data_IF_968691743594
#
_entry.id   IF_968691743594
#
_cell.length_a   1.000
_cell.length_b   1.000
_cell.length_c   1.000
_cell.angle_alpha   90.00
_cell.angle_beta   90.00
_cell.angle_gamma   90.00
#
_symmetry.space_group_name_H-M   'P 1'
#
loop_
_entity.id
_entity.type
_entity.pdbx_description
1 polymer ?
#
# COMPACT_ATOMS: atom_id res chain seq x y z
N UNK A 1 22.31 65.78 15.16
CA UNK A 1 21.62 64.76 16.20
C UNK A 1 20.85 64.20 15.26
N UNK A 2 21.48 62.38 14.76
CA UNK A 2 21.44 61.83 13.73
C UNK A 2 20.56 60.63 14.32
N UNK A 3 19.44 60.97 13.26
CA UNK A 3 18.07 59.64 13.25
C UNK A 3 18.58 58.59 12.94
N UNK A 4 18.62 57.09 13.48
CA UNK A 4 19.42 55.81 13.09
C UNK A 4 17.73 55.04 13.04
N UNK A 5 17.73 54.81 11.81
CA UNK A 5 16.44 54.05 10.92
C UNK A 5 16.86 52.91 10.87
N UNK A 6 16.40 52.00 11.93
CA UNK A 6 16.25 50.46 12.08
C UNK A 6 15.70 50.10 11.22
N UNK A 7 16.88 48.84 10.05
CA UNK A 7 16.02 48.20 8.85
C UNK A 7 15.94 46.73 9.58
N UNK A 8 14.73 46.30 9.81
CA UNK A 8 14.34 44.87 9.98
C UNK A 8 14.18 43.94 8.67
N UNK A 9 15.10 43.41 8.26
CA UNK A 9 14.99 42.52 7.26
C UNK A 9 14.02 41.13 7.70
N UNK A 10 12.86 41.23 7.36
CA UNK A 10 11.27 39.91 7.06
C UNK A 10 12.08 38.78 6.32
N UNK A 11 12.85 37.96 7.03
CA UNK A 11 13.31 37.00 6.44
C UNK A 11 12.21 35.68 6.18
N UNK A 12 11.21 35.68 5.06
CA UNK A 12 10.78 34.70 4.60
C UNK A 12 11.37 33.29 4.66
N UNK A 13 11.12 32.78 5.77
CA UNK A 13 10.99 31.03 5.60
C UNK A 13 10.34 30.27 4.35
N UNK A 14 10.44 29.80 3.61
CA UNK A 14 9.75 29.25 2.83
C UNK A 14 9.89 27.96 3.40
N UNK A 15 9.03 27.35 3.98
CA UNK A 15 8.80 25.99 4.10
C UNK A 15 8.66 25.04 2.89
N UNK A 16 10.02 24.67 2.36
CA UNK A 16 9.60 23.77 1.44
C UNK A 16 8.80 22.46 1.93
N UNK A 17 7.34 21.98 2.10
CA UNK A 17 6.81 20.96 2.32
C UNK A 17 7.52 20.03 1.66
N UNK A 18 8.74 19.27 2.20
CA UNK A 18 8.89 17.75 1.57
C UNK A 18 8.07 16.71 1.14
N UNK A 19 7.76 16.99 0.39
CA UNK A 19 6.78 16.06 -0.46
C UNK A 19 6.83 14.63 0.25
N UNK A 20 6.25 14.35 1.04
CA UNK A 20 6.56 12.72 1.51
C UNK A 20 5.96 11.83 0.41
N UNK A 21 7.37 11.62 -0.17
CA UNK A 21 6.68 9.93 -1.22
C UNK A 21 6.31 8.71 -0.20
N UNK A 22 5.19 8.62 -0.03
CA UNK A 22 4.73 7.40 0.68
C UNK A 22 5.88 6.25 -0.33
N UNK A 23 7.12 5.75 0.61
CA UNK A 23 7.99 4.71 -0.05
C UNK A 23 7.09 3.60 -0.69
N UNK A 24 7.25 3.23 -1.88
CA UNK A 24 6.87 2.58 -2.81
C UNK A 24 7.57 0.82 -2.12
N UNK A 25 7.63 0.48 -0.81
CA UNK A 25 7.71 -0.61 0.48
C UNK A 25 6.84 -1.61 -0.05
N UNK A 26 5.82 -1.52 -0.36
CA UNK A 26 4.35 -2.53 -0.79
C UNK A 26 5.50 -3.09 -1.51
N UNK A 27 6.05 -2.63 -3.21
CA UNK A 27 6.23 -2.67 -4.16
C UNK A 27 7.06 -4.35 -4.01
N UNK A 28 7.25 -5.41 -5.01
CA UNK A 28 7.54 -6.49 -4.91
C UNK A 28 6.79 -7.70 -4.32
N UNK A 29 7.13 -8.79 -4.13
CA UNK A 29 6.83 -10.30 -3.86
C UNK A 29 6.58 -10.65 -2.13
N UNK A 30 5.89 -11.11 -2.56
CA UNK A 30 5.16 -11.58 -0.79
C UNK A 30 4.69 -13.10 -0.67
N UNK A 31 4.93 -13.48 0.06
CA UNK A 31 4.20 -15.20 0.00
C UNK A 31 3.21 -14.93 1.16
N UNK A 32 1.94 -15.34 1.24
CA UNK A 32 1.08 -15.60 2.24
C UNK A 32 1.88 -16.42 3.66
N UNK A 33 1.32 -16.47 4.37
CA UNK A 33 1.90 -17.49 5.78
C UNK A 33 1.82 -18.91 5.43
N UNK A 34 0.99 -19.31 4.68
CA UNK A 34 0.70 -21.27 4.02
C UNK A 34 1.71 -21.46 3.18
N UNK A 35 2.55 -20.42 2.27
CA UNK A 35 3.63 -20.38 1.47
C UNK A 35 2.75 -21.10 0.24
N UNK A 36 1.60 -20.44 0.22
CA UNK A 36 0.40 -21.43 -1.41
C UNK A 36 0.59 -20.47 -2.21
N UNK A 37 0.70 -19.30 -1.96
CA UNK A 37 0.49 -18.19 -3.04
C UNK A 37 1.47 -17.33 -2.70
N UNK A 38 1.96 -16.61 -4.12
CA UNK A 38 3.18 -15.65 -4.74
C UNK A 38 2.37 -14.24 -4.76
N UNK A 39 2.32 -13.21 -4.44
CA UNK A 39 1.73 -12.16 -5.31
C UNK A 39 2.90 -11.28 -5.19
N UNK A 40 3.16 -10.13 -6.52
CA UNK A 40 3.65 -9.24 -6.87
C UNK A 40 2.89 -7.76 -6.76
N UNK A 41 2.92 -6.59 -5.93
CA UNK A 41 2.50 -5.49 -5.48
C UNK A 41 3.55 -4.71 -6.98
N UNK A 42 2.53 -3.77 -7.90
CA UNK A 42 2.87 -2.98 -8.88
C UNK A 42 2.45 -1.46 -9.03
N UNK A 43 2.65 -0.62 -9.07
CA UNK A 43 2.57 0.56 -9.13
C UNK A 43 1.44 1.05 -10.30
N UNK A 44 0.50 1.63 -10.68
CA UNK A 44 -0.15 2.03 -11.71
C UNK A 44 -0.60 3.52 -11.57
N UNK A 45 -1.04 3.81 -12.44
CA UNK A 45 -1.24 5.51 -12.67
C UNK A 45 -2.41 5.88 -11.82
N UNK A 46 -3.23 4.92 -10.64
CA UNK A 46 -4.21 4.76 -9.98
C UNK A 46 -4.14 4.28 -8.61
N UNK A 47 -2.64 4.25 -8.28
CA UNK A 47 -2.23 3.44 -7.04
C UNK A 47 -1.40 2.26 -7.32
N UNK A 48 -1.58 1.07 -6.58
CA UNK A 48 -0.87 -0.25 -6.75
C UNK A 48 -2.15 -1.24 -6.74
N UNK A 49 -1.32 -2.39 -7.18
CA UNK A 49 -2.35 -3.63 -8.06
C UNK A 49 -1.36 -4.75 -7.51
N UNK A 50 -1.79 -5.64 -6.96
CA UNK A 50 -1.56 -6.98 -6.96
C UNK A 50 -1.54 -8.35 -8.02
N UNK A 51 -0.66 -8.52 -8.62
CA UNK A 51 -1.22 -10.19 -9.22
C UNK A 51 -0.09 -11.34 -8.57
N UNK A 52 -1.08 -12.06 -9.37
CA UNK A 52 -0.77 -13.61 -8.60
C UNK A 52 0.17 -14.39 -9.13
N UNK A 53 1.60 -14.15 -8.73
CA UNK A 53 2.87 -14.43 -9.19
C UNK A 53 3.37 -16.26 -9.32
N UNK A 54 2.54 -16.58 -8.15
CA UNK A 54 2.45 -18.54 -8.62
C UNK A 54 1.35 -18.62 -7.34
N UNK A 55 0.86 -19.73 -7.55
CA UNK A 55 0.04 -20.53 -6.44
C UNK A 55 -0.39 -22.00 -6.71
N UNK A 56 -0.48 -22.77 -5.97
CA UNK A 56 -0.72 -23.78 -6.20
C UNK A 56 -1.85 -24.66 -7.17
N UNK A 57 -2.97 -23.69 -6.90
CA UNK A 57 -4.28 -23.68 -8.29
C UNK A 57 -2.84 -22.88 -9.40
N UNK A 58 -2.56 -23.38 -10.45
CA UNK A 58 -1.93 -22.57 -11.21
C UNK A 58 -3.35 -21.74 -12.39
N UNK A 59 -4.38 -22.19 -12.11
CA UNK A 59 -5.17 -21.43 -13.07
C UNK A 59 -5.45 -19.98 -12.30
N UNK A 60 -4.51 -19.72 -11.90
CA UNK A 60 -4.86 -18.51 -10.66
C UNK A 60 -3.47 -17.63 -11.52
N UNK A 61 -2.68 -17.74 -11.85
CA UNK A 61 -1.39 -17.18 -11.80
C UNK A 61 -1.57 -16.25 -13.30
N UNK A 62 -1.15 -15.31 -12.82
CA UNK A 62 -1.78 -14.10 -13.93
C UNK A 62 -2.32 -13.26 -13.86
N UNK A 63 -3.59 -14.00 -12.58
CA UNK A 63 -5.30 -13.02 -11.76
C UNK A 63 -4.23 -12.08 -11.76
N UNK A 64 -5.54 -10.69 -11.31
CA UNK A 64 -5.17 -9.79 -10.14
C UNK A 64 -5.72 -10.12 -8.84
N UNK A 65 -4.85 -10.61 -7.75
CA UNK A 65 -5.47 -10.57 -6.57
C UNK A 65 -5.77 -9.26 -5.73
N UNK A 66 -5.58 -8.19 -6.29
CA UNK A 66 -5.61 -7.13 -5.50
C UNK A 66 -5.97 -5.71 -6.46
N UNK A 67 -6.94 -4.96 -6.54
CA UNK A 67 -6.49 -3.81 -7.57
C UNK A 67 -6.99 -2.37 -6.56
N UNK A 68 -6.79 -1.89 -7.28
CA UNK A 68 -6.57 0.15 -6.94
C UNK A 68 -6.53 0.40 -5.60
N UNK A 69 -5.33 -0.27 -4.93
CA UNK A 69 -4.85 0.28 -3.07
C UNK A 69 -4.46 1.55 -3.76
N UNK A 70 -4.79 2.58 -2.61
CA UNK A 70 -4.12 4.21 -2.62
C UNK A 70 -3.57 4.10 -1.30
N UNK A 71 -1.90 4.64 -1.49
CA UNK A 71 -1.53 5.28 0.12
C UNK A 71 -2.51 6.25 0.84
N UNK A 72 -2.89 5.73 1.99
CA UNK A 72 -3.49 6.68 3.16
C UNK A 72 -2.23 6.82 4.11
N UNK A 73 -1.05 6.16 4.37
CA UNK A 73 -0.16 6.64 5.29
C UNK A 73 1.05 6.21 4.93
N UNK A 74 2.36 5.84 5.44
CA UNK A 74 3.24 5.60 4.59
C UNK A 74 3.35 4.11 5.38
N UNK A 75 2.45 3.26 5.78
CA UNK A 75 2.39 2.14 6.17
C UNK A 75 1.28 1.29 5.87
N UNK A 76 -0.06 2.34 5.81
CA UNK A 76 -0.87 1.72 5.33
C UNK A 76 -1.51 2.89 3.66
N UNK A 77 -2.28 1.52 3.51
CA UNK A 77 -2.99 1.35 2.18
C UNK A 77 -4.06 0.93 2.08
N UNK A 78 -5.75 2.15 1.26
CA UNK A 78 -6.87 1.91 1.42
C UNK A 78 -7.26 1.60 -0.01
N UNK A 79 -8.76 1.51 0.43
CA UNK A 79 -9.58 2.20 -0.92
C UNK A 79 -9.51 0.56 -1.86
N UNK A 80 -8.50 -0.45 -1.56
CA UNK A 80 -8.28 -1.89 -2.31
C UNK A 80 -9.70 -2.73 -2.64
N UNK A 81 -9.95 -3.37 -3.51
CA UNK A 81 -10.29 -4.22 -4.31
C UNK A 81 -10.05 -5.66 -3.99
N UNK A 82 -9.81 -6.79 -3.24
CA UNK A 82 -9.24 -8.02 -3.09
C UNK A 82 -10.25 -9.19 -3.79
N UNK A 83 -10.33 -10.12 -4.68
CA UNK A 83 -10.11 -10.98 -5.51
C UNK A 83 -10.26 -12.49 -4.35
N UNK A 84 -11.76 -12.96 -3.97
CA UNK A 84 -11.78 -14.04 -3.10
C UNK A 84 -12.21 -15.25 -4.21
N UNK A 85 -10.79 -15.72 -5.09
CA UNK A 85 -11.67 -16.93 -5.67
C UNK A 85 -11.99 -17.51 -5.33
N UNK A 86 -12.25 -18.28 -4.15
CA UNK A 86 -12.55 -19.59 -3.39
C UNK A 86 -14.58 -19.22 -3.76
N UNK A 87 -14.69 -17.87 -3.65
CA UNK A 87 -16.25 -17.48 -3.53
C UNK A 87 -16.41 -16.77 -4.82
N UNK A 88 -15.48 -16.75 -5.27
CA UNK A 88 -15.90 -16.09 -6.79
C UNK A 88 -16.45 -14.84 -6.81
N UNK A 89 -15.81 -13.84 -5.42
CA UNK A 89 -16.67 -12.58 -5.05
C UNK A 89 -14.90 -11.27 -5.16
N UNK A 90 -15.41 -10.13 -4.70
CA UNK A 90 -14.89 -8.62 -4.74
C UNK A 90 -15.03 -8.25 -3.54
N UNK A 91 -14.40 -8.02 -2.98
CA UNK A 91 -14.25 -7.42 -1.26
C UNK A 91 -13.67 -6.31 -1.44
N UNK A 92 -14.17 -5.31 -0.85
CA UNK A 92 -13.09 -4.23 0.20
C UNK A 92 -11.85 -4.40 0.79
N UNK A 93 -10.51 -3.98 0.55
CA UNK A 93 -9.58 -4.36 1.65
C UNK A 93 -8.90 -3.36 1.51
N UNK A 94 -8.05 -3.34 2.94
CA UNK A 94 -6.70 -2.48 3.10
C UNK A 94 -5.36 -3.30 3.62
N UNK A 95 -4.46 -2.76 3.09
CA UNK A 95 -2.91 -3.31 3.28
C UNK A 95 -2.27 -2.34 4.71
N UNK A 96 -2.32 -3.51 5.60
CA UNK A 96 -1.16 -2.80 6.40
C UNK A 96 0.22 -3.54 6.21
N UNK A 97 1.64 -2.45 6.47
CA UNK A 97 2.83 -2.70 6.44
C UNK A 97 3.54 -2.74 8.00
N UNK A 98 4.02 -3.87 8.61
CA UNK A 98 4.87 -3.85 9.71
C UNK A 98 6.33 -3.85 9.36
N UNK A 99 6.86 -2.47 8.93
CA UNK A 99 8.49 -2.81 8.86
C UNK A 99 8.25 -2.88 6.97
N UNK A 100 9.68 -3.32 6.93
CA UNK A 100 10.07 -3.60 5.16
C UNK A 100 9.39 -5.29 4.87
N UNK A 101 9.48 -6.41 6.07
CA UNK A 101 9.44 -7.64 6.05
C UNK A 101 7.99 -8.56 6.00
N UNK A 102 6.98 -7.76 6.54
CA UNK A 102 5.75 -7.97 6.44
C UNK A 102 4.28 -6.94 6.14
N UNK A 103 3.36 -7.81 5.28
CA UNK A 103 2.39 -6.94 5.31
C UNK A 103 1.02 -7.80 5.98
N UNK A 104 0.06 -7.02 6.04
CA UNK A 104 -1.28 -7.69 6.29
C UNK A 104 -2.31 -7.30 5.60
N UNK A 105 -3.04 -7.98 5.00
CA UNK A 105 -4.18 -7.78 3.88
C UNK A 105 -5.42 -7.75 4.77
N UNK A 106 -6.39 -6.50 5.04
CA UNK A 106 -7.76 -6.94 5.58
C UNK A 106 -8.82 -7.15 4.77
N UNK A 107 -9.41 -7.07 4.73
CA UNK A 107 -10.83 -7.91 3.68
C UNK A 107 -11.85 -8.02 4.61
N UNK A 108 -12.69 -6.97 4.18
CA UNK A 108 -14.63 -6.89 5.11
C UNK A 108 -14.88 -7.87 4.10
N UNK A 109 -15.79 -9.63 4.56
CA UNK A 109 -16.80 -9.65 3.84
C UNK A 109 -17.93 -10.25 4.61
N UNK A 110 -19.07 -9.44 4.08
CA UNK A 110 -20.42 -8.72 4.42
C UNK A 110 -20.03 -8.49 6.10
N UNK A 111 -20.51 -8.97 7.51
CA UNK A 111 -20.11 -8.39 8.49
C UNK A 111 -18.92 -8.39 9.54
N UNK A 112 -17.73 -9.76 8.44
CA UNK A 112 -16.80 -9.99 9.18
C UNK A 112 -15.42 -9.18 8.43
N UNK A 113 -14.65 -9.10 9.41
CA UNK A 113 -13.09 -8.36 8.91
C UNK A 113 -12.61 -9.75 9.31
N UNK A 114 -12.02 -10.06 8.33
CA UNK A 114 -10.49 -10.79 8.06
C UNK A 114 -9.17 -10.07 7.42
N UNK A 115 -8.26 -11.15 8.26
CA UNK A 115 -7.11 -10.04 8.14
C UNK A 115 -6.09 -11.07 7.74
N UNK A 116 -5.15 -11.13 7.11
CA UNK A 116 -4.26 -12.13 6.36
C UNK A 116 -2.43 -11.95 6.61
N UNK A 117 -2.04 -12.61 7.00
CA UNK A 117 -0.70 -12.31 6.86
C UNK A 117 0.29 -12.74 5.72
N UNK A 118 1.55 -11.65 5.31
CA UNK A 118 2.60 -12.11 4.58
C UNK A 118 3.35 -11.54 4.43
N UNK A 119 4.35 -12.28 4.17
CA UNK A 119 6.11 -11.86 4.36
C UNK A 119 6.76 -11.37 3.31
N UNK A 120 7.82 -10.54 3.04
CA UNK A 120 8.62 -10.61 1.74
C UNK A 120 8.96 -11.92 1.44
N UNK A 121 9.02 -12.54 0.28
CA UNK A 121 9.07 -13.36 -0.86
C UNK A 121 11.19 -12.69 -1.38
#
# INVERSE_FOLDING_TARGET
MKKMTLFIASCLVTINMLAFNPSDKILGKWINENRTRIIEFVKTNHGYDAYIIHAENKSLNGHVQIEGLRPASPDLFVDGTAFLFSHNKKIKCEVHLEGSQKLYITGRYRLVLKTQKWTRY
#
